data_IF_447374606890
#
_entry.id   IF_447374606890
#
_cell.length_a   1.000
_cell.length_b   1.000
_cell.length_c   1.000
_cell.angle_alpha   90.00
_cell.angle_beta   90.00
_cell.angle_gamma   90.00
#
_symmetry.space_group_name_H-M   'P 1'
#
loop_
_entity.id
_entity.type
_entity.pdbx_description
1 polymer ?
#
# COMPACT_ATOMS: atom_id res chain seq x y z
N UNK A 1 -44.90 20.07 24.67
CA UNK A 1 -44.98 18.52 23.74
C UNK A 1 -43.63 18.44 24.06
N UNK A 2 -43.13 17.60 24.24
CA UNK A 2 -41.95 16.52 23.92
C UNK A 2 -40.59 17.51 22.79
N UNK A 3 -39.35 17.79 23.59
CA UNK A 3 -38.17 17.78 23.44
C UNK A 3 -37.16 17.42 24.53
N UNK A 4 -37.68 16.87 25.41
CA UNK A 4 -36.80 16.72 26.65
C UNK A 4 -36.38 15.16 26.79
N UNK A 5 -36.27 14.19 26.31
CA UNK A 5 -35.49 12.65 26.37
C UNK A 5 -34.88 12.32 26.04
N UNK A 6 -33.76 12.30 25.43
CA UNK A 6 -33.16 11.55 24.07
C UNK A 6 -31.43 11.80 24.11
N UNK A 7 -30.78 12.22 25.44
CA UNK A 7 -29.75 12.39 25.60
C UNK A 7 -29.60 12.01 27.60
N UNK A 8 -29.93 10.31 27.80
CA UNK A 8 -29.65 9.88 28.75
C UNK A 8 -29.74 8.38 28.19
N UNK A 9 -28.37 8.18 27.82
CA UNK A 9 -27.40 7.19 27.19
C UNK A 9 -25.92 6.57 27.08
N UNK A 10 -25.02 6.40 27.86
CA UNK A 10 -23.96 6.08 28.04
C UNK A 10 -23.09 7.38 28.03
N UNK A 11 -23.19 8.24 28.93
CA UNK A 11 -21.84 8.39 29.70
C UNK A 11 -21.86 8.01 31.40
N UNK A 12 -20.94 7.26 31.56
CA UNK A 12 -21.30 6.71 33.07
C UNK A 12 -21.25 7.81 34.32
N UNK A 13 -21.63 7.23 35.45
CA UNK A 13 -22.05 7.36 36.41
C UNK A 13 -20.89 8.56 36.90
N UNK A 14 -21.07 9.72 36.88
CA UNK A 14 -20.38 10.41 38.41
C UNK A 14 -21.12 11.84 37.90
N UNK A 15 -21.75 12.26 39.26
CA UNK A 15 -22.30 13.33 39.59
C UNK A 15 -21.87 14.45 39.44
N UNK A 16 -21.99 15.53 38.45
CA UNK A 16 -20.57 16.54 38.10
C UNK A 16 -21.38 17.51 38.55
N UNK A 17 -22.51 18.25 38.84
CA UNK A 17 -23.02 19.04 39.06
C UNK A 17 -23.92 19.16 40.79
N UNK A 18 -22.94 19.25 41.51
CA UNK A 18 -23.48 19.69 42.93
C UNK A 18 -22.93 21.73 42.94
N UNK A 19 -23.38 21.96 42.56
CA UNK A 19 -22.70 24.00 42.60
C UNK A 19 -23.11 24.91 42.64
N UNK A 20 -24.06 24.92 41.15
CA UNK A 20 -24.32 26.25 40.38
C UNK A 20 -25.81 26.02 39.65
N UNK A 21 -26.89 26.30 40.72
CA UNK A 21 -28.04 27.04 39.98
C UNK A 21 -27.78 27.60 39.69
N UNK A 22 -27.42 28.07 38.46
CA UNK A 22 -27.92 29.37 37.49
C UNK A 22 -29.62 29.30 37.18
N UNK A 23 -30.23 30.52 38.00
CA UNK A 23 -31.39 30.41 37.37
C UNK A 23 -31.30 31.82 36.31
N UNK A 24 -31.95 31.60 35.02
CA UNK A 24 -32.22 32.24 33.89
C UNK A 24 -33.77 32.83 33.97
N UNK A 25 -33.98 34.25 34.34
CA UNK A 25 -35.37 35.13 33.91
C UNK A 25 -34.53 36.12 32.68
N UNK A 26 -34.74 35.54 30.94
CA UNK A 26 -35.24 36.16 30.00
C UNK A 26 -34.97 34.94 28.54
N UNK A 27 -35.36 35.89 27.98
CA UNK A 27 -35.10 35.28 25.96
C UNK A 27 -33.62 36.04 25.80
N UNK A 28 -32.97 34.43 25.37
CA UNK A 28 -31.91 34.64 24.93
C UNK A 28 -31.58 34.51 23.65
N UNK A 29 -30.85 35.33 22.98
CA UNK A 29 -30.50 35.44 21.58
C UNK A 29 -29.82 34.17 21.02
N UNK A 30 -29.92 33.34 19.91
CA UNK A 30 -29.28 31.90 19.44
C UNK A 30 -27.17 32.15 19.81
N UNK A 31 -26.76 33.28 20.01
CA UNK A 31 -25.35 33.07 19.67
C UNK A 31 -25.41 33.35 21.38
N UNK A 32 -25.48 33.19 22.38
CA UNK A 32 -24.98 33.03 23.84
C UNK A 32 -25.44 31.71 23.80
N UNK A 33 -26.37 31.18 23.83
CA UNK A 33 -26.54 29.70 23.62
C UNK A 33 -25.49 28.72 23.04
N UNK A 34 -24.97 29.39 21.98
CA UNK A 34 -23.94 28.74 20.74
C UNK A 34 -22.79 29.03 22.15
N UNK A 35 -22.40 30.37 22.53
CA UNK A 35 -21.14 30.62 23.27
C UNK A 35 -20.88 29.64 24.56
N UNK A 36 -22.40 29.71 25.01
CA UNK A 36 -22.23 28.42 26.28
C UNK A 36 -21.60 27.16 26.02
N UNK A 37 -21.97 27.09 24.87
CA UNK A 37 -21.54 25.44 24.27
C UNK A 37 -20.21 25.10 24.49
N UNK A 38 -19.77 26.17 23.55
CA UNK A 38 -18.17 26.30 23.65
C UNK A 38 -17.43 26.08 24.59
N UNK A 39 -17.90 27.15 25.58
CA UNK A 39 -17.20 27.02 27.02
C UNK A 39 -17.13 26.08 27.42
N UNK A 40 -18.62 25.36 27.46
CA UNK A 40 -18.70 23.56 28.04
C UNK A 40 -17.76 22.47 27.25
N UNK A 41 -17.68 22.72 26.20
CA UNK A 41 -16.62 21.87 25.00
C UNK A 41 -15.49 22.16 25.53
N UNK A 42 -15.13 23.61 26.22
CA UNK A 42 -13.60 23.29 25.86
C UNK A 42 -13.17 23.25 27.44
N UNK A 43 -14.19 23.58 28.52
CA UNK A 43 -13.81 22.79 29.74
C UNK A 43 -13.88 21.17 29.58
N UNK A 44 -14.70 20.50 28.88
CA UNK A 44 -14.58 18.75 28.53
C UNK A 44 -13.14 18.38 28.41
N UNK A 45 -13.21 19.53 27.14
CA UNK A 45 -11.44 18.88 26.14
C UNK A 45 -10.40 18.96 27.17
N UNK A 46 -10.48 19.96 27.89
CA UNK A 46 -9.50 20.01 28.60
C UNK A 46 -9.30 19.17 30.03
N UNK A 47 -10.24 18.51 30.44
CA UNK A 47 -10.48 17.51 31.58
C UNK A 47 -10.18 16.12 30.66
N UNK A 48 -10.54 15.83 29.81
CA UNK A 48 -10.72 14.53 29.26
C UNK A 48 -10.27 14.05 27.67
N UNK A 49 -8.98 14.99 27.38
CA UNK A 49 -8.36 14.85 26.26
C UNK A 49 -8.11 13.35 25.47
N UNK A 50 -7.82 12.47 26.75
CA UNK A 50 -7.18 10.81 26.78
C UNK A 50 -8.75 10.00 26.07
N UNK A 51 -9.64 10.41 26.46
CA UNK A 51 -10.65 9.76 26.07
C UNK A 51 -11.76 9.68 25.36
N UNK A 52 -11.98 11.04 24.33
CA UNK A 52 -12.95 11.21 23.52
C UNK A 52 -12.72 10.46 22.23
N UNK A 53 -13.40 9.22 21.87
CA UNK A 53 -13.53 8.87 20.65
C UNK A 53 -14.50 9.67 19.48
N UNK A 54 -14.00 9.20 18.05
CA UNK A 54 -14.39 10.06 16.98
C UNK A 54 -15.83 10.61 16.53
N UNK A 55 -17.05 10.23 17.25
CA UNK A 55 -18.32 10.16 16.47
C UNK A 55 -19.14 11.54 16.90
N UNK A 56 -17.93 12.72 17.23
CA UNK A 56 -18.80 14.09 17.71
C UNK A 56 -19.00 15.06 16.59
N UNK A 57 -18.11 14.62 15.57
CA UNK A 57 -18.16 15.52 14.39
C UNK A 57 -19.09 15.14 12.46
N UNK A 58 -20.07 15.37 12.79
CA UNK A 58 -21.79 15.43 11.61
C UNK A 58 -22.07 16.23 11.30
N UNK A 59 -22.05 17.61 11.94
CA UNK A 59 -22.77 18.60 11.61
C UNK A 59 -22.15 19.88 11.49
N UNK A 60 -21.23 20.36 10.55
CA UNK A 60 -21.06 21.64 10.16
C UNK A 60 -20.48 22.30 8.80
N UNK A 61 -21.42 21.60 7.98
CA UNK A 61 -21.39 21.59 6.06
C UNK A 61 -21.38 22.69 5.41
N UNK A 62 -22.52 23.33 6.20
CA UNK A 62 -23.14 24.39 5.07
C UNK A 62 -22.94 26.03 5.41
N UNK A 63 -21.65 26.46 5.75
CA UNK A 63 -21.36 27.95 6.29
C UNK A 63 -20.41 28.41 5.59
N UNK A 64 -19.08 28.12 4.74
CA UNK A 64 -18.10 28.11 3.82
C UNK A 64 -17.98 28.68 2.77
N UNK A 65 -19.52 29.43 2.33
CA UNK A 65 -19.22 29.47 0.91
C UNK A 65 -19.54 30.99 0.94
N UNK A 66 -17.83 32.07 1.20
CA UNK A 66 -18.16 33.42 0.65
C UNK A 66 -16.84 34.00 1.69
N UNK A 67 -15.63 33.91 1.80
CA UNK A 67 -14.91 34.74 1.96
C UNK A 67 -13.43 34.61 0.99
N UNK A 68 -13.09 35.13 -0.23
CA UNK A 68 -11.95 35.19 -0.69
C UNK A 68 -10.80 35.71 -0.14
N UNK A 69 -9.35 35.54 -0.60
CA UNK A 69 -8.19 35.85 -0.31
C UNK A 69 -7.52 36.64 0.33
N UNK A 70 -6.80 36.98 1.15
CA UNK A 70 -5.29 38.19 1.21
C UNK A 70 -4.78 37.29 1.92
N UNK A 71 -3.97 36.82 1.62
CA UNK A 71 -2.40 35.51 2.73
C UNK A 71 -0.95 37.32 2.34
N UNK A 72 -1.07 37.85 3.90
CA UNK A 72 0.18 38.62 4.32
C UNK A 72 0.91 37.86 5.85
N UNK A 73 1.92 37.37 5.33
CA UNK A 73 3.25 36.71 6.01
C UNK A 73 3.23 38.12 7.47
N UNK A 74 3.24 37.79 8.43
CA UNK A 74 3.91 38.15 9.90
C UNK A 74 4.13 37.07 11.28
N UNK A 75 4.31 36.08 11.52
CA UNK A 75 4.78 34.82 12.12
C UNK A 75 5.41 35.78 13.99
N UNK A 76 6.15 36.74 13.23
CA UNK A 76 6.95 37.77 14.33
C UNK A 76 6.14 38.32 15.13
N UNK A 77 5.28 38.91 14.50
CA UNK A 77 4.49 40.05 15.62
C UNK A 77 3.25 39.67 16.54
N UNK A 78 2.50 38.26 16.25
CA UNK A 78 1.39 37.82 16.55
C UNK A 78 1.79 36.98 18.04
N UNK A 79 3.33 36.60 18.60
CA UNK A 79 3.31 35.90 19.12
C UNK A 79 4.09 36.93 20.45
N UNK A 80 4.47 38.12 20.20
CA UNK A 80 4.79 39.55 20.95
C UNK A 80 3.60 40.37 21.29
N UNK A 81 2.50 40.26 20.67
CA UNK A 81 1.18 40.69 20.94
C UNK A 81 0.11 39.54 21.67
N UNK A 82 0.47 38.60 21.74
CA UNK A 82 -0.17 37.88 22.46
C UNK A 82 0.67 37.55 24.31
N UNK A 83 1.76 37.59 24.25
CA UNK A 83 2.34 37.77 25.64
C UNK A 83 2.59 39.03 26.66
N UNK A 84 2.19 40.23 25.55
CA UNK A 84 1.67 41.57 26.22
C UNK A 84 0.58 41.59 27.02
N UNK A 85 -0.65 41.03 26.75
CA UNK A 85 -2.23 41.44 27.05
C UNK A 85 -2.89 40.42 28.01
N UNK A 86 -2.03 39.30 28.55
CA UNK A 86 -2.77 38.47 29.80
C UNK A 86 -3.03 39.49 31.15
N UNK A 87 -3.39 40.15 31.31
CA UNK A 87 -4.29 40.54 32.99
C UNK A 87 -5.66 40.13 33.15
N UNK A 88 -5.25 39.12 33.95
CA UNK A 88 -7.08 38.50 34.64
C UNK A 88 -7.90 39.82 35.04
N UNK A 89 -8.37 40.81 34.25
CA UNK A 89 -9.49 41.60 34.78
C UNK A 89 -9.82 42.54 33.42
N UNK A 90 -10.78 41.81 32.60
CA UNK A 90 -11.59 42.40 31.43
C UNK A 90 -12.34 41.56 30.86
N UNK A 91 -13.81 42.19 31.15
CA UNK A 91 -15.41 41.85 30.39
C UNK A 91 -15.10 42.29 29.15
N UNK A 92 -14.90 41.40 28.47
CA UNK A 92 -14.78 41.23 26.95
C UNK A 92 -15.75 42.12 25.92
N UNK A 93 -16.12 42.82 25.51
CA UNK A 93 -16.93 43.47 24.65
C UNK A 93 -17.30 42.04 23.61
N UNK A 94 -17.91 42.30 23.06
CA UNK A 94 -18.58 40.82 22.09
C UNK A 94 -18.00 40.64 20.54
N UNK A 95 -17.76 42.08 20.14
CA UNK A 95 -16.51 42.38 19.11
C UNK A 95 -15.16 41.10 19.14
N UNK A 96 -14.40 41.39 20.43
CA UNK A 96 -13.58 40.40 20.57
C UNK A 96 -13.92 39.04 21.09
N UNK A 97 -14.94 38.87 21.42
CA UNK A 97 -15.21 37.34 21.49
C UNK A 97 -15.16 36.93 19.73
N UNK A 98 -16.07 37.28 19.23
CA UNK A 98 -16.10 37.42 17.98
C UNK A 98 -14.56 37.15 17.17
N UNK A 99 -13.61 38.08 17.60
CA UNK A 99 -12.50 37.70 16.63
C UNK A 99 -11.41 36.43 17.36
N UNK A 100 -11.78 36.40 18.80
CA UNK A 100 -11.14 35.41 18.76
C UNK A 100 -11.77 33.52 18.55
N UNK A 101 -13.22 33.91 18.18
CA UNK A 101 -13.48 32.49 17.62
C UNK A 101 -13.22 32.37 16.45
N UNK A 102 -13.43 33.20 15.32
CA UNK A 102 -12.89 33.51 13.63
C UNK A 102 -11.27 33.33 13.94
N UNK A 103 -10.41 33.66 14.73
CA UNK A 103 -8.87 33.48 14.81
C UNK A 103 -8.93 31.40 15.25
N UNK A 104 -9.78 31.03 16.03
CA UNK A 104 -9.60 29.68 16.50
C UNK A 104 -10.02 28.69 15.70
N UNK A 105 -11.08 29.31 14.52
CA UNK A 105 -11.37 28.37 14.07
C UNK A 105 -10.88 28.68 12.64
N UNK A 106 -10.30 29.53 12.71
CA UNK A 106 -9.09 29.51 11.22
C UNK A 106 -7.69 28.57 12.04
N UNK A 107 -7.20 28.12 12.73
CA UNK A 107 -6.45 27.81 13.63
C UNK A 107 -6.73 26.41 13.38
N UNK A 108 -8.13 25.81 14.04
CA UNK A 108 -8.34 24.73 13.69
C UNK A 108 -8.50 24.37 12.16
N UNK A 109 -8.86 24.85 11.25
CA UNK A 109 -9.41 25.37 10.34
C UNK A 109 -7.80 24.71 8.97
N UNK A 110 -7.05 25.56 9.73
CA UNK A 110 -5.65 25.61 9.67
C UNK A 110 -5.07 24.00 9.57
N UNK A 111 -4.94 23.73 11.23
CA UNK A 111 -4.65 22.59 11.70
C UNK A 111 -5.13 21.40 10.82
N UNK A 112 -6.89 21.28 10.41
CA UNK A 112 -7.12 20.41 9.95
C UNK A 112 -6.89 20.18 8.17
N UNK A 113 -6.42 21.61 7.35
CA UNK A 113 -5.83 21.90 6.50
C UNK A 113 -4.52 20.99 6.12
N UNK A 114 -3.94 21.59 7.02
CA UNK A 114 -2.42 20.99 7.79
C UNK A 114 -2.14 19.59 7.68
N UNK A 115 -3.45 18.77 8.79
CA UNK A 115 -3.70 17.28 8.99
C UNK A 115 -4.13 16.52 7.87
N UNK A 116 -4.88 17.68 7.59
CA UNK A 116 -5.61 17.21 5.81
C UNK A 116 -4.94 16.65 4.98
N UNK A 117 -3.69 17.77 4.69
CA UNK A 117 -2.50 17.75 3.72
C UNK A 117 -1.14 17.06 4.02
N UNK A 118 -1.33 16.82 5.22
CA UNK A 118 -0.34 16.11 5.85
C UNK A 118 -0.87 14.08 5.64
N UNK A 119 -1.42 14.01 4.11
CA UNK A 119 -0.83 12.67 3.99
C UNK A 119 -1.08 12.79 2.26
N UNK A 120 -0.69 13.77 1.22
CA UNK A 120 -0.64 14.20 0.30
C UNK A 120 0.24 12.97 -0.10
N UNK A 121 -0.49 11.88 -0.79
CA UNK A 121 0.07 10.70 -1.21
C UNK A 121 0.94 11.18 -2.91
N UNK A 122 2.07 10.67 -2.92
CA UNK A 122 3.07 10.83 -3.33
C UNK A 122 2.81 10.27 -5.26
N UNK A 123 2.23 9.01 -5.24
CA UNK A 123 1.78 8.48 -6.50
C UNK A 123 -0.04 8.44 -6.15
N UNK A 124 -0.98 9.19 -6.90
CA UNK A 124 -2.41 8.84 -6.76
C UNK A 124 -2.45 8.06 -8.65
N UNK A 125 -2.88 6.86 -8.73
CA UNK A 125 -3.40 6.49 -9.39
C UNK A 125 -4.25 7.12 -10.63
N UNK A 126 -5.13 7.72 -10.33
CA UNK A 126 -6.21 8.68 -10.54
C UNK A 126 -6.03 10.06 -11.21
N UNK A 127 -4.54 10.66 -11.00
CA UNK A 127 -4.48 11.69 -11.70
C UNK A 127 -3.09 10.89 -12.66
N UNK A 128 -2.43 9.97 -12.74
CA UNK A 128 -1.37 8.85 -12.88
C UNK A 128 -1.66 8.02 -14.06
N UNK A 129 -3.04 8.20 -15.35
CA UNK A 129 -3.30 7.43 -15.79
C UNK A 129 -2.09 6.09 -16.58
N UNK A 130 -2.42 4.70 -17.11
CA UNK A 130 -1.33 4.32 -16.91
C UNK A 130 -0.24 3.83 -16.16
N UNK A 131 -0.57 3.99 -15.34
CA UNK A 131 0.31 3.46 -13.64
C UNK A 131 0.73 1.72 -14.23
N UNK A 132 2.17 2.48 -13.66
CA UNK A 132 2.80 0.18 -14.04
C UNK A 132 3.05 -0.31 -12.65
N UNK A 133 2.46 -1.50 -12.08
CA UNK A 133 2.74 -1.47 -10.46
C UNK A 133 3.64 -2.86 -10.67
N UNK A 134 4.73 -3.58 -9.80
CA UNK A 134 5.27 -5.26 -10.11
C UNK A 134 5.08 -5.56 -8.22
N UNK A 135 4.55 -7.06 -8.81
CA UNK A 135 4.89 -7.70 -7.23
C UNK A 135 5.85 -8.36 -6.55
N UNK A 136 6.17 -7.70 -5.81
CA UNK A 136 7.45 -8.27 -4.76
C UNK A 136 8.06 -8.28 -3.64
N UNK A 137 8.56 -9.83 -3.35
CA UNK A 137 8.96 -10.58 -2.63
C UNK A 137 10.12 -10.26 -1.73
N UNK A 138 9.55 -10.27 -0.28
CA UNK A 138 10.28 -10.02 0.63
C UNK A 138 10.96 -11.27 1.58
N UNK A 139 10.88 -11.93 1.25
CA UNK A 139 10.50 -13.52 2.30
C UNK A 139 11.81 -14.62 1.94
N UNK A 140 13.25 -13.80 1.06
CA UNK A 140 14.33 -14.25 0.91
C UNK A 140 15.44 -15.11 1.84
N UNK A 141 14.65 -14.91 3.12
CA UNK A 141 15.34 -15.49 4.21
C UNK A 141 14.74 -16.97 4.44
N UNK A 142 14.15 -17.53 4.33
CA UNK A 142 13.21 -18.44 4.46
C UNK A 142 14.17 -19.76 4.49
N UNK A 143 14.76 -19.66 3.12
CA UNK A 143 15.74 -20.83 2.98
C UNK A 143 16.97 -20.77 3.81
N UNK A 144 17.54 -19.74 4.44
CA UNK A 144 18.37 -19.68 5.02
C UNK A 144 18.47 -20.56 6.06
N UNK A 145 18.39 -21.40 6.36
CA UNK A 145 18.67 -22.34 7.17
C UNK A 145 20.17 -23.02 7.74
N UNK A 146 20.96 -22.66 7.96
CA UNK A 146 22.74 -22.68 7.93
C UNK A 146 23.00 -22.78 6.57
N UNK A 147 22.88 -21.61 5.98
CA UNK A 147 23.66 -21.40 4.46
C UNK A 147 22.84 -21.21 3.36
N UNK A 148 23.53 -20.48 2.73
CA UNK A 148 22.38 -20.39 1.14
C UNK A 148 21.91 -21.99 0.53
N UNK A 149 20.98 -21.43 0.29
CA UNK A 149 19.83 -23.03 -0.25
C UNK A 149 20.48 -23.55 -1.29
N UNK A 150 20.21 -24.80 -2.04
CA UNK A 150 20.83 -25.20 -3.27
C UNK A 150 20.00 -24.29 -4.46
N UNK A 151 20.93 -24.62 -5.55
CA UNK A 151 19.92 -23.47 -6.60
C UNK A 151 19.67 -24.46 -7.48
N UNK A 152 18.53 -24.12 -8.45
CA UNK A 152 17.76 -25.68 -9.13
C UNK A 152 18.92 -25.82 -10.59
N UNK A 153 18.86 -24.42 -10.90
CA UNK A 153 19.52 -24.19 -12.33
C UNK A 153 20.99 -25.13 -12.27
N UNK A 154 21.58 -24.97 -11.10
CA UNK A 154 22.86 -25.42 -11.03
C UNK A 154 22.79 -27.37 -10.80
N UNK A 155 21.93 -27.03 -10.20
CA UNK A 155 21.35 -28.87 -9.95
C UNK A 155 20.95 -29.77 -11.17
N UNK A 156 20.15 -29.32 -12.11
CA UNK A 156 19.58 -29.27 -13.29
C UNK A 156 21.02 -29.66 -14.11
N UNK A 157 22.31 -28.86 -14.14
CA UNK A 157 23.08 -28.48 -14.98
C UNK A 157 24.14 -29.84 -14.14
N UNK A 158 23.67 -30.65 -13.14
CA UNK A 158 24.38 -31.75 -12.57
C UNK A 158 25.45 -31.15 -11.65
N UNK A 159 25.24 -29.77 -11.13
CA UNK A 159 25.57 -29.64 -9.81
C UNK A 159 25.50 -29.21 -8.42
N UNK A 160 25.00 -30.94 -7.91
CA UNK A 160 24.87 -30.39 -6.38
C UNK A 160 23.52 -31.98 -6.33
N UNK A 161 22.48 -31.28 -5.63
CA UNK A 161 21.19 -32.42 -5.37
C UNK A 161 20.17 -31.46 -4.60
N UNK A 162 19.02 -32.08 -4.59
CA UNK A 162 17.39 -31.60 -4.15
C UNK A 162 17.52 -31.90 -2.74
N UNK A 163 17.53 -30.47 -2.05
CA UNK A 163 17.16 -30.88 -0.63
C UNK A 163 15.84 -31.41 -0.08
N UNK A 164 15.46 -31.99 0.52
CA UNK A 164 14.42 -33.06 1.14
C UNK A 164 12.75 -31.64 1.27
N UNK A 165 12.23 -32.47 0.82
CA UNK A 165 10.74 -32.03 1.14
C UNK A 165 10.61 -31.34 2.64
N UNK A 166 10.08 -30.35 3.07
CA UNK A 166 9.51 -29.32 2.25
C UNK A 166 10.72 -27.91 2.39
N UNK A 167 11.82 -28.61 2.38
CA UNK A 167 12.83 -27.27 2.29
C UNK A 167 13.34 -26.42 0.79
N UNK A 168 13.93 -25.19 1.12
CA UNK A 168 13.79 -23.87 -0.05
C UNK A 168 14.73 -24.16 -0.96
N UNK A 169 14.54 -23.78 -2.11
CA UNK A 169 15.76 -23.80 -3.00
C UNK A 169 15.55 -21.71 -3.55
N UNK A 170 16.82 -21.82 -4.40
CA UNK A 170 16.79 -20.75 -5.58
C UNK A 170 16.61 -20.95 -7.09
N UNK A 171 15.63 -20.79 -7.51
CA UNK A 171 15.52 -21.34 -8.78
C UNK A 171 16.58 -20.97 -9.55
N UNK A 172 17.48 -19.84 -9.34
CA UNK A 172 18.60 -19.72 -10.17
C UNK A 172 19.21 -18.76 -9.16
N UNK A 173 20.41 -17.87 -9.94
CA UNK A 173 21.67 -17.06 -9.21
C UNK A 173 20.97 -15.85 -9.77
N UNK A 174 20.87 -14.72 -8.76
CA UNK A 174 20.48 -13.29 -9.40
C UNK A 174 22.00 -12.44 -9.91
N UNK A 175 21.64 -11.73 -10.67
CA UNK A 175 23.52 -11.37 -11.14
C UNK A 175 24.36 -10.50 -10.05
N UNK A 176 23.32 -10.12 -8.60
CA UNK A 176 24.58 -9.53 -7.48
C UNK A 176 24.52 -10.77 -6.58
N UNK A 177 24.57 -11.99 -7.45
CA UNK A 177 24.52 -13.09 -6.22
C UNK A 177 23.08 -13.46 -5.36
N UNK A 178 22.87 -14.58 -4.58
CA UNK A 178 22.27 -14.82 -3.55
C UNK A 178 22.04 -13.53 -2.45
N UNK A 179 21.26 -13.22 -1.83
CA UNK A 179 20.53 -12.80 -0.54
C UNK A 179 19.75 -12.78 0.45
N UNK A 180 19.84 -12.21 1.68
CA UNK A 180 18.91 -12.61 2.30
C UNK A 180 17.98 -11.13 2.22
N UNK A 181 16.70 -11.27 2.47
CA UNK A 181 15.61 -10.35 3.04
C UNK A 181 16.04 -8.92 4.01
N UNK A 182 15.63 -7.68 3.30
CA UNK A 182 16.30 -6.44 3.95
C UNK A 182 17.71 -6.13 3.72
N UNK A 183 18.05 -6.87 2.81
CA UNK A 183 19.94 -6.32 2.50
C UNK A 183 19.84 -4.82 1.71
N UNK A 184 20.40 -4.13 2.46
CA UNK A 184 20.21 -2.49 1.62
C UNK A 184 21.21 -2.08 0.04
N UNK A 185 22.38 -3.26 0.04
CA UNK A 185 22.49 -3.06 -1.48
C UNK A 185 22.37 -3.36 -2.42
N UNK A 186 20.83 -4.80 -2.28
CA UNK A 186 20.32 -5.33 -2.68
C UNK A 186 19.10 -4.37 -3.08
N UNK A 187 18.98 -3.90 -1.72
CA UNK A 187 17.40 -2.89 -2.11
C UNK A 187 18.00 -1.70 -3.15
N UNK A 188 18.95 -1.04 -2.50
CA UNK A 188 19.53 0.29 -3.37
C UNK A 188 19.28 -0.38 -5.16
N UNK A 189 20.23 -1.63 -5.24
CA UNK A 189 20.12 -1.80 -6.82
C UNK A 189 18.66 -2.08 -7.11
N UNK A 190 17.91 -2.39 -6.40
CA UNK A 190 16.32 -2.64 -7.08
C UNK A 190 15.59 -1.55 -7.16
N UNK A 191 15.46 -0.66 -6.31
CA UNK A 191 15.10 0.83 -6.41
C UNK A 191 15.82 1.50 -7.69
N UNK A 192 17.19 1.44 -8.03
CA UNK A 192 17.01 1.65 -9.09
C UNK A 192 17.07 1.55 -10.54
N UNK A 193 16.83 0.35 -10.57
CA UNK A 193 16.28 -1.03 -12.22
C UNK A 193 14.78 -0.53 -12.06
N UNK A 194 14.04 -1.22 -10.49
CA UNK A 194 12.66 -0.96 -10.90
C UNK A 194 12.08 0.64 -10.97
N UNK A 195 12.64 1.25 -10.50
CA UNK A 195 12.35 2.93 -10.78
C UNK A 195 12.69 3.11 -11.97
N UNK A 196 14.14 3.37 -12.85
CA UNK A 196 14.95 3.26 -13.99
C UNK A 196 13.77 2.35 -15.29
N UNK A 197 13.54 1.67 -14.82
CA UNK A 197 11.81 0.61 -15.40
C UNK A 197 11.22 1.37 -16.22
N UNK A 198 11.07 2.74 -14.88
CA UNK A 198 9.94 3.51 -15.17
C UNK A 198 8.04 2.66 -14.40
N UNK A 199 8.82 1.58 -13.31
CA UNK A 199 7.71 0.69 -12.58
C UNK A 199 7.36 2.22 -11.71
N UNK A 200 6.27 2.80 -11.19
CA UNK A 200 5.53 3.48 -10.05
C UNK A 200 5.33 2.69 -8.83
N UNK A 201 5.03 1.98 -8.59
CA UNK A 201 4.92 1.26 -7.57
C UNK A 201 5.04 -0.37 -7.43
N UNK A 202 5.69 -0.87 -6.01
CA UNK A 202 5.60 -2.22 -5.43
C UNK A 202 4.56 -2.61 -5.10
N UNK A 203 4.30 -3.92 -5.05
CA UNK A 203 3.40 -4.62 -4.41
C UNK A 203 3.75 -5.91 -3.77
N UNK A 204 3.99 -5.10 -2.04
CA UNK A 204 5.04 -6.15 -0.92
C UNK A 204 3.80 -7.37 -0.91
N UNK A 205 4.05 -8.79 -1.03
CA UNK A 205 3.31 -9.64 -0.99
C UNK A 205 3.14 -10.05 1.01
N UNK A 206 2.13 -9.71 1.69
CA UNK A 206 1.68 -10.13 2.60
C UNK A 206 0.78 -11.35 3.13
N UNK A 207 0.84 -12.20 2.00
CA UNK A 207 -0.88 -13.24 1.80
C UNK A 207 -0.30 -14.50 2.97
N UNK A 208 0.84 -14.94 2.84
CA UNK A 208 1.17 -15.75 4.02
C UNK A 208 1.07 -15.62 4.97
N UNK A 209 1.03 -14.42 5.75
CA UNK A 209 1.07 -13.85 7.00
C UNK A 209 -0.61 -14.19 7.71
N UNK A 210 -0.67 -14.65 9.07
CA UNK A 210 -1.83 -15.28 9.60
C UNK A 210 -2.26 -14.28 10.73
N UNK A 211 -3.30 -13.72 11.07
CA UNK A 211 -3.78 -13.01 12.23
C UNK A 211 -3.02 -11.45 12.53
N UNK A 212 -3.70 -10.90 13.69
CA UNK A 212 -3.25 -9.44 14.07
C UNK A 212 -2.33 -9.35 14.60
N UNK A 213 -0.79 -8.58 14.33
CA UNK A 213 0.36 -8.72 15.62
C UNK A 213 0.77 -9.24 15.04
N UNK A 214 0.97 -10.34 13.79
CA UNK A 214 1.65 -11.67 13.24
C UNK A 214 2.97 -11.26 12.76
N UNK A 215 3.78 -10.56 13.68
CA UNK A 215 5.49 -10.36 13.63
C UNK A 215 5.85 -11.75 13.21
N UNK A 216 6.34 -11.75 11.35
CA UNK A 216 7.19 -12.77 10.93
C UNK A 216 8.54 -12.54 10.40
N UNK A 217 9.25 -12.84 11.36
CA UNK A 217 10.52 -12.66 11.07
C UNK A 217 11.18 -13.27 9.86
N UNK A 218 12.14 -12.36 9.31
CA UNK A 218 12.66 -12.86 8.07
C UNK A 218 12.05 -13.32 7.01
N UNK A 219 10.92 -13.63 7.29
CA UNK A 219 9.24 -13.81 6.15
C UNK A 219 9.07 -12.07 5.59
N UNK A 220 8.86 -11.30 6.39
CA UNK A 220 7.97 -9.96 6.07
C UNK A 220 8.19 -9.17 6.99
N UNK A 221 8.60 -9.16 8.44
CA UNK A 221 8.94 -8.11 9.01
C UNK A 221 9.79 -6.78 9.17
N UNK A 222 10.51 -7.80 8.80
CA UNK A 222 12.03 -7.04 9.47
C UNK A 222 12.64 -6.68 7.88
N UNK A 223 12.33 -7.71 6.79
CA UNK A 223 12.69 -7.32 5.58
C UNK A 223 11.85 -6.01 4.85
N UNK A 224 10.31 -6.15 5.49
CA UNK A 224 10.03 -4.39 4.62
C UNK A 224 10.27 -3.43 5.50
N UNK A 225 10.55 -3.46 6.96
CA UNK A 225 11.29 -2.52 7.28
C UNK A 225 12.61 -2.32 7.04
N UNK A 226 13.59 -2.74 6.34
CA UNK A 226 14.73 -2.35 6.09
C UNK A 226 14.31 -2.02 4.55
N UNK A 227 13.62 -2.32 3.90
CA UNK A 227 12.60 -2.10 2.64
C UNK A 227 12.46 -0.06 2.48
N UNK A 228 11.57 -0.02 3.67
CA UNK A 228 11.01 1.37 3.94
C UNK A 228 11.96 2.15 4.60
N UNK A 229 13.00 1.53 4.99
CA UNK A 229 14.35 2.12 5.38
C UNK A 229 15.28 2.65 5.13
N UNK A 230 15.45 2.28 3.95
CA UNK A 230 16.59 2.36 2.62
C UNK A 230 15.47 3.00 1.65
N UNK A 231 14.33 2.80 1.39
CA UNK A 231 13.32 4.21 0.58
C UNK A 231 13.80 5.68 1.45
N UNK A 232 13.66 5.46 3.24
CA UNK A 232 13.83 7.14 3.30
C UNK A 232 15.35 7.75 2.94
N UNK A 233 16.26 6.83 3.00
CA UNK A 233 17.70 7.21 2.83
C UNK A 233 17.90 7.19 1.11
N UNK A 234 16.57 6.93 0.60
CA UNK A 234 16.83 7.30 -0.93
C UNK A 234 16.22 8.06 -1.35
N UNK A 235 15.31 8.93 -0.55
CA UNK A 235 14.88 9.46 -0.81
C UNK A 235 15.01 11.05 -0.15
N UNK A 236 16.13 10.60 1.03
CA UNK A 236 16.51 11.68 1.55
C UNK A 236 17.91 12.41 0.58
N UNK A 237 18.60 11.39 -0.10
CA UNK A 237 19.71 11.43 -1.15
C UNK A 237 19.46 12.21 -2.50
N UNK A 238 17.74 12.23 -2.54
CA UNK A 238 17.50 12.55 -3.94
C UNK A 238 17.35 11.07 -5.15
N UNK A 239 17.20 10.02 -4.25
CA UNK A 239 17.39 8.62 -5.27
C UNK A 239 16.15 8.81 -5.61
N UNK A 240 15.89 8.24 -6.71
CA UNK A 240 14.35 7.75 -6.94
C UNK A 240 13.98 6.54 -6.30
N UNK A 241 12.48 6.30 -5.67
CA UNK A 241 12.27 4.86 -5.13
C UNK A 241 10.66 4.92 -5.82
N UNK A 242 10.62 3.38 -5.49
CA UNK A 242 8.96 3.18 -6.19
C UNK A 242 7.87 3.52 -5.46
N UNK A 243 6.90 3.70 -5.26
CA UNK A 243 5.98 3.47 -4.26
C UNK A 243 5.44 1.89 -3.45
N UNK A 244 4.56 2.13 -2.53
CA UNK A 244 4.62 0.76 -1.97
C UNK A 244 2.81 0.74 -1.83
N UNK A 245 2.26 -0.81 -2.35
CA UNK A 245 1.03 -1.13 -2.05
C UNK A 245 1.25 -2.27 -1.17
N UNK A 246 0.56 -2.87 0.23
CA UNK A 246 0.40 -3.75 0.34
C UNK A 246 -0.17 -4.76 0.06
N UNK A 247 -0.55 -6.38 -0.42
CA UNK A 247 -1.33 -6.99 -0.40
C UNK A 247 -1.20 -8.12 0.76
N UNK A 248 -2.33 -8.10 1.39
CA UNK A 248 -2.51 -8.96 3.27
C UNK A 248 -3.38 -10.00 2.51
N UNK A 249 -3.36 -10.80 3.30
CA UNK A 249 -3.91 -12.15 3.52
C UNK A 249 -5.58 -11.41 3.88
N UNK A 250 -6.64 -12.01 3.63
CA UNK A 250 -7.74 -12.27 4.14
C UNK A 250 -7.65 -13.33 3.54
N UNK A 251 -8.67 -14.20 4.37
CA UNK A 251 -9.68 -15.31 4.10
C UNK A 251 -11.16 -15.19 4.72
N UNK A 252 -11.74 -15.63 4.03
CA UNK A 252 -13.52 -15.89 4.96
C UNK A 252 -13.46 -16.94 5.77
N UNK A 253 -12.70 -17.73 5.96
CA UNK A 253 -12.21 -18.77 6.84
C UNK A 253 -11.49 -18.07 8.23
N UNK A 254 -10.80 -17.22 8.00
CA UNK A 254 -10.16 -16.73 9.42
C UNK A 254 -11.12 -15.92 10.17
N UNK A 255 -10.76 -16.19 11.61
CA UNK A 255 -11.90 -15.76 12.84
C UNK A 255 -11.87 -13.91 12.75
N UNK A 256 -10.90 -13.65 12.23
CA UNK A 256 -10.84 -12.11 11.96
C UNK A 256 -10.15 -11.98 10.41
N UNK A 257 -10.74 -11.74 9.68
CA UNK A 257 -9.92 -11.49 7.87
C UNK A 257 -9.66 -10.05 7.86
N UNK A 258 -9.92 -8.90 8.41
CA UNK A 258 -8.68 -8.02 8.77
C UNK A 258 -7.86 -7.93 9.55
N UNK A 259 -7.42 -8.95 9.88
CA UNK A 259 -6.31 -8.71 11.17
C UNK A 259 -4.89 -8.48 10.69
N UNK A 260 -4.83 -8.90 9.38
CA UNK A 260 -2.91 -8.86 9.15
C UNK A 260 -3.36 -7.59 8.39
N UNK A 261 -4.73 -7.05 7.55
CA UNK A 261 -4.32 -5.48 7.06
C UNK A 261 -4.21 -4.63 8.26
N UNK A 262 -4.96 -4.67 9.31
CA UNK A 262 -4.52 -3.81 10.42
C UNK A 262 -3.37 -3.79 10.96
N UNK A 263 -2.85 -5.09 10.90
CA UNK A 263 -1.58 -4.91 11.43
C UNK A 263 -0.54 -4.33 10.51
N UNK A 264 -0.76 -4.25 9.14
CA UNK A 264 0.23 -3.45 8.30
C UNK A 264 -0.20 -2.18 8.52
N UNK A 265 -1.61 -2.05 8.42
CA UNK A 265 -1.81 -0.42 8.83
C UNK A 265 -0.88 0.54 9.97
N UNK A 266 -1.53 -0.40 11.14
CA UNK A 266 -0.49 0.13 12.50
C UNK A 266 0.76 -0.22 12.21
N UNK A 267 1.99 -0.51 11.42
CA UNK A 267 3.17 -0.64 11.55
C UNK A 267 3.63 0.04 10.65
N UNK A 268 2.99 0.51 9.15
CA UNK A 268 3.96 0.82 8.46
C UNK A 268 2.69 1.91 7.85
N UNK A 269 1.28 2.25 7.87
CA UNK A 269 0.56 3.28 7.47
C UNK A 269 0.48 4.47 8.45
N UNK A 270 0.18 4.09 9.53
CA UNK A 270 0.26 5.12 10.70
C UNK A 270 2.11 5.25 11.30
N UNK A 271 2.61 4.76 10.49
CA UNK A 271 3.92 5.49 11.01
C UNK A 271 4.54 6.62 9.99
N UNK A 272 4.41 8.03 10.66
CA UNK A 272 4.36 9.10 10.06
C UNK A 272 6.00 9.49 8.79
N UNK A 273 6.71 8.98 9.43
CA UNK A 273 8.43 8.44 8.48
C UNK A 273 7.70 7.73 7.32
N UNK A 274 6.92 7.15 6.99
CA UNK A 274 6.48 6.47 5.81
C UNK A 274 5.44 7.00 4.49
N UNK A 275 4.83 8.32 5.44
CA UNK A 275 3.52 8.83 5.00
C UNK A 275 3.55 9.08 3.43
N UNK A 276 4.88 9.40 2.63
CA UNK A 276 5.03 9.96 1.65
C UNK A 276 5.57 8.33 0.45
N UNK A 277 5.45 6.82 0.69
CA UNK A 277 5.38 6.17 -0.03
C UNK A 277 4.36 5.31 -0.14
N UNK A 278 3.11 5.83 0.04
CA UNK A 278 2.22 5.11 -0.16
C UNK A 278 1.23 5.37 -1.93
N UNK A 279 0.51 4.56 -2.89
CA UNK A 279 -0.01 4.77 -3.75
C UNK A 279 -1.48 4.81 -3.05
N UNK A 280 -1.85 6.06 -3.67
CA UNK A 280 -3.44 6.15 -4.06
C UNK A 280 -4.44 6.07 -4.46
N UNK A 281 -5.57 6.14 -4.87
CA UNK A 281 -6.15 5.11 -5.28
C UNK A 281 -8.09 5.45 -5.07
N UNK A 282 -8.99 6.00 -5.95
CA UNK A 282 -10.17 6.61 -5.68
C UNK A 282 -9.81 7.54 -4.25
N UNK A 283 -8.97 7.93 -4.02
CA UNK A 283 -8.74 9.66 -2.73
C UNK A 283 -8.30 8.44 -1.16
N UNK A 284 -8.13 7.41 -1.45
CA UNK A 284 -7.41 6.52 -0.41
C UNK A 284 -6.31 5.88 -0.81
N UNK A 285 -5.21 5.34 0.31
CA UNK A 285 -4.38 4.51 0.35
C UNK A 285 -4.97 3.20 -0.29
N UNK A 286 -3.88 2.58 -1.67
CA UNK A 286 -4.55 1.32 -1.71
C UNK A 286 -4.16 0.51 -1.06
N UNK A 287 -4.86 -0.80 -0.61
CA UNK A 287 -4.32 -2.36 -0.28
C UNK A 287 -5.09 -3.47 -0.65
N UNK A 288 -4.38 -3.78 -1.43
CA UNK A 288 -4.82 -5.77 -1.92
C UNK A 288 -5.03 -6.19 -0.98
N UNK A 289 -6.15 -7.37 -1.07
CA UNK A 289 -6.72 -8.27 -0.17
C UNK A 289 -6.57 -9.62 -0.90
N UNK A 290 -6.64 -10.71 -0.18
CA UNK A 290 -6.80 -12.41 -0.62
C UNK A 290 -8.23 -12.42 -1.45
N UNK A 291 -8.56 -12.64 -0.39
CA UNK A 291 -10.37 -13.24 -1.01
C UNK A 291 -11.10 -12.21 -0.52
N UNK A 292 -10.92 -11.60 0.55
CA UNK A 292 -12.33 -10.40 1.34
C UNK A 292 -12.02 -9.63 1.20
N UNK A 293 -13.28 -8.82 1.66
CA UNK A 293 -12.72 -7.39 1.49
C UNK A 293 -13.18 -6.50 3.03
N UNK A 294 -12.83 -6.81 4.36
CA UNK A 294 -13.22 -6.61 5.14
C UNK A 294 -13.73 -5.33 5.84
N UNK A 295 -14.77 -4.94 6.17
CA UNK A 295 -15.42 -3.31 6.66
C UNK A 295 -14.47 -2.47 7.46
N UNK A 296 -14.03 -3.23 8.40
CA UNK A 296 -12.93 -2.35 9.06
C UNK A 296 -11.70 -1.81 8.30
N UNK A 297 -11.26 -2.03 7.30
CA UNK A 297 -10.54 -1.45 6.65
C UNK A 297 -10.45 -0.56 5.73
N UNK A 298 -11.74 -0.72 4.50
CA UNK A 298 -12.35 0.06 3.76
C UNK A 298 -12.49 1.72 4.49
N UNK A 299 -12.95 2.06 5.57
CA UNK A 299 -12.50 3.03 6.34
C UNK A 299 -11.40 3.96 5.79
N UNK A 300 -10.77 3.14 5.51
CA UNK A 300 -9.30 4.15 5.70
C UNK A 300 -8.32 3.50 4.23
N UNK A 301 -8.69 2.30 3.89
CA UNK A 301 -8.38 2.08 2.31
C UNK A 301 -8.97 2.02 1.14
N UNK A 302 -8.72 1.98 0.32
CA UNK A 302 -9.28 1.55 -1.13
C UNK A 302 -8.91 0.04 -1.25
N UNK A 303 -9.90 -0.57 -1.25
CA UNK A 303 -9.30 -2.40 -1.17
C UNK A 303 -9.59 -2.85 -2.92
N UNK A 304 -8.85 -3.56 -2.89
CA UNK A 304 -8.96 -4.78 -4.13
C UNK A 304 -8.54 -5.88 -4.00
N UNK A 305 -9.82 -6.96 -4.31
CA UNK A 305 -9.58 -8.58 -3.89
C UNK A 305 -8.37 -8.36 -5.20
N UNK A 306 -7.48 -9.63 -4.74
CA UNK A 306 -6.53 -9.62 -6.14
C UNK A 306 -6.45 -11.15 -5.93
N UNK A 307 -6.07 -11.98 -6.98
CA UNK A 307 -5.72 -13.50 -7.04
C UNK A 307 -5.13 -13.78 -8.28
N UNK A 308 -4.84 -15.21 -8.67
CA UNK A 308 -4.40 -15.34 -9.62
C UNK A 308 -4.89 -16.73 -10.03
N UNK A 309 -5.05 -16.44 -11.35
CA UNK A 309 -5.89 -17.52 -12.81
C UNK A 309 -7.44 -17.56 -12.58
N UNK A 310 -7.85 -16.42 -12.11
CA UNK A 310 -9.03 -16.68 -11.85
C UNK A 310 -9.97 -17.01 -13.42
N UNK A 311 -11.09 -17.63 -13.34
CA UNK A 311 -11.69 -17.57 -14.80
C UNK A 311 -12.79 -16.95 -14.99
N UNK A 312 -12.88 -15.81 -14.49
CA UNK A 312 -13.53 -14.42 -14.49
C UNK A 312 -13.10 -13.33 -13.52
N UNK A 313 -12.88 -12.39 -13.90
CA UNK A 313 -13.23 -11.37 -12.58
C UNK A 313 -14.48 -10.43 -11.82
N UNK A 314 -14.55 -10.71 -10.84
CA UNK A 314 -15.91 -9.72 -10.64
C UNK A 314 -15.57 -8.33 -10.65
N UNK A 315 -16.47 -7.41 -10.50
CA UNK A 315 -16.11 -5.68 -10.51
C UNK A 315 -15.23 -5.30 -9.21
N UNK A 316 -14.36 -4.92 -10.08
CA UNK A 316 -13.05 -4.22 -9.07
C UNK A 316 -12.39 -5.65 -8.27
N UNK A 317 -11.99 -6.12 -8.98
CA UNK A 317 -11.25 -7.51 -8.78
C UNK A 317 -10.26 -7.73 -9.77
N UNK A 318 -9.27 -7.50 -9.11
CA UNK A 318 -7.99 -7.49 -9.62
C UNK A 318 -7.23 -8.50 -10.23
N UNK A 319 -6.12 -9.45 -10.57
CA UNK A 319 -5.43 -10.50 -10.68
C UNK A 319 -3.74 -10.01 -10.83
N UNK A 320 -2.88 -10.72 -10.56
CA UNK A 320 -1.48 -10.97 -10.69
C UNK A 320 -1.32 -11.99 -11.63
N UNK A 321 -1.84 -12.72 -11.78
CA UNK A 321 -1.54 -14.18 -12.90
C UNK A 321 -2.79 -14.64 -13.58
N UNK A 322 -2.62 -14.14 -15.14
CA UNK A 322 -3.88 -14.30 -15.82
C UNK A 322 -3.09 -15.00 -17.23
N UNK A 323 -3.98 -16.52 -17.72
CA UNK A 323 -3.47 -16.70 -19.09
C UNK A 323 -3.55 -15.56 -20.35
N UNK A 324 -2.56 -15.90 -21.21
CA UNK A 324 -3.37 -14.73 -22.19
C UNK A 324 -3.98 -15.19 -23.08
N UNK A 325 -5.48 -14.37 -23.49
CA UNK A 325 -5.49 -13.04 -23.63
C UNK A 325 -5.92 -12.97 -22.12
N UNK A 326 -5.61 -12.03 -21.24
CA UNK A 326 -5.70 -11.64 -19.79
C UNK A 326 -7.12 -11.28 -19.85
N UNK A 327 -8.27 -11.73 -18.96
CA UNK A 327 -8.90 -11.60 -18.06
C UNK A 327 -8.83 -9.47 -17.87
N UNK A 328 -9.22 -9.03 -17.60
CA UNK A 328 -9.67 -7.27 -17.72
C UNK A 328 -9.94 -7.17 -16.47
N UNK A 329 -9.59 -6.29 -15.62
CA UNK A 329 -10.01 -6.28 -14.00
C UNK A 329 -11.60 -4.31 -14.59
N UNK A 330 -12.28 -4.57 -14.09
CA UNK A 330 -13.15 -3.72 -14.96
C UNK A 330 -14.13 -2.88 -13.62
N UNK A 331 -13.89 -1.21 -13.35
CA UNK A 331 -14.99 -0.80 -12.44
C UNK A 331 -16.25 0.04 -12.77
N UNK A 332 -17.36 -0.51 -13.22
CA UNK A 332 -18.70 0.34 -13.78
C UNK A 332 -18.21 -0.11 -15.18
N UNK A 333 -17.78 -0.86 -16.07
CA UNK A 333 -17.65 -1.09 -17.39
C UNK A 333 -16.10 -0.37 -18.03
N UNK A 334 -15.43 0.17 -16.69
CA UNK A 334 -13.82 0.81 -17.11
C UNK A 334 -12.73 0.11 -17.46
N UNK A 335 -12.04 -0.52 -17.78
CA UNK A 335 -10.69 -1.55 -17.78
C UNK A 335 -10.24 -0.75 -16.70
N UNK A 336 -9.81 -1.04 -15.74
CA UNK A 336 -9.10 -0.99 -14.15
C UNK A 336 -7.69 -1.06 -14.05
N UNK A 337 -7.84 -2.55 -14.41
CA UNK A 337 -6.62 -3.16 -14.23
C UNK A 337 -6.19 -4.47 -15.40
N UNK A 338 -5.10 -4.86 -15.78
CA UNK A 338 -4.45 -6.22 -16.26
C UNK A 338 -3.13 -7.00 -15.58
N UNK A 339 -2.94 -7.72 -15.81
CA UNK A 339 -1.83 -8.74 -15.14
C UNK A 339 -0.74 -8.76 -16.48
N UNK A 340 0.56 -8.86 -16.03
CA UNK A 340 1.34 -8.78 -17.20
C UNK A 340 2.56 -10.31 -16.13
N UNK A 341 2.41 -11.26 -17.01
CA UNK A 341 3.38 -12.37 -16.48
C UNK A 341 4.49 -13.28 -17.64
N UNK A 342 4.92 -13.56 -17.19
CA UNK A 342 6.34 -13.92 -18.12
C UNK A 342 6.35 -15.67 -18.48
N UNK A 343 5.99 -15.72 -17.26
CA UNK A 343 5.61 -17.46 -16.95
C UNK A 343 4.26 -17.78 -15.94
N UNK A 344 4.07 -19.01 -16.20
CA UNK A 344 2.74 -19.66 -15.01
C UNK A 344 2.32 -20.72 -15.11
N UNK A 345 1.48 -21.64 -13.71
CA UNK A 345 1.40 -22.40 -13.87
C UNK A 345 -0.02 -22.90 -13.17
N UNK A 346 -0.94 -24.02 -13.58
CA UNK A 346 -2.00 -23.98 -12.58
C UNK A 346 -2.05 -24.70 -11.21
N UNK A 347 -0.94 -25.71 -11.46
CA UNK A 347 -0.41 -26.37 -10.23
C UNK A 347 1.33 -26.06 -10.04
N UNK A 348 1.95 -26.64 -10.64
CA UNK A 348 3.65 -26.83 -10.79
C UNK A 348 4.24 -26.62 -11.86
N UNK A 349 5.07 -25.13 -11.60
CA UNK A 349 5.44 -25.01 -12.75
C UNK A 349 6.85 -25.80 -13.73
N UNK A 350 7.36 -26.31 -12.44
CA UNK A 350 7.97 -27.68 -12.79
C UNK A 350 7.43 -28.41 -13.87
N UNK A 351 6.11 -28.91 -13.78
CA UNK A 351 4.80 -29.71 -14.84
C UNK A 351 5.11 -28.71 -16.25
N UNK A 352 6.11 -28.88 -17.09
CA UNK A 352 6.65 -28.38 -17.79
C UNK A 352 5.18 -29.29 -19.10
N UNK A 353 4.71 -30.02 -18.73
CA UNK A 353 3.46 -30.13 -19.81
C UNK A 353 2.27 -29.54 -19.42
N UNK A 354 1.70 -28.70 -18.42
CA UNK A 354 0.63 -27.81 -18.00
C UNK A 354 0.87 -26.41 -18.21
N UNK A 355 2.37 -26.14 -17.68
CA UNK A 355 2.89 -25.12 -17.67
C UNK A 355 3.18 -24.01 -18.46
N UNK A 356 3.08 -22.95 -18.64
CA UNK A 356 3.28 -21.75 -19.82
C UNK A 356 4.84 -21.09 -19.38
N UNK A 357 5.78 -21.65 -20.10
CA UNK A 357 7.19 -20.80 -20.08
C UNK A 357 7.38 -19.97 -20.48
N UNK A 358 8.45 -18.75 -20.27
CA UNK A 358 8.49 -17.81 -20.90
C UNK A 358 8.69 -17.55 -22.25
N UNK A 359 9.03 -18.67 -22.90
CA UNK A 359 9.13 -18.88 -24.59
C UNK A 359 10.21 -17.96 -25.14
N UNK A 360 11.48 -17.72 -23.99
CA UNK A 360 12.58 -16.42 -24.49
C UNK A 360 11.64 -15.06 -24.49
N UNK A 361 10.62 -14.78 -23.92
CA UNK A 361 9.96 -13.81 -23.96
C UNK A 361 8.50 -13.99 -24.46
N UNK A 362 8.64 -14.86 -25.65
CA UNK A 362 6.89 -14.53 -26.42
C UNK A 362 6.02 -14.80 -25.60
N UNK A 363 5.72 -15.11 -24.34
CA UNK A 363 4.73 -15.07 -23.61
C UNK A 363 4.84 -13.86 -22.88
N UNK A 364 5.99 -13.08 -22.61
CA UNK A 364 5.25 -11.64 -22.04
C UNK A 364 4.90 -10.93 -23.14
N UNK A 365 5.39 -11.22 -24.36
CA UNK A 365 5.08 -9.87 -25.55
C UNK A 365 3.84 -10.02 -25.51
N UNK A 366 3.24 -11.40 -25.48
CA UNK A 366 1.59 -11.14 -25.29
C UNK A 366 0.94 -11.04 -24.66
N UNK A 367 1.03 -11.04 -23.48
CA UNK A 367 0.64 -10.50 -22.53
C UNK A 367 0.67 -8.78 -22.52
N UNK A 368 1.79 -8.44 -23.15
CA UNK A 368 2.13 -6.83 -23.16
C UNK A 368 1.16 -6.40 -24.23
N UNK A 369 0.56 -7.43 -25.46
CA UNK A 369 0.30 -6.81 -26.38
C UNK A 369 -1.28 -6.91 -26.04
N UNK A 370 -1.60 -7.65 -25.17
CA UNK A 370 -3.43 -7.15 -24.45
C UNK A 370 -3.11 -6.15 -23.93
N UNK A 371 -2.42 -5.63 -22.97
CA UNK A 371 -2.22 -4.11 -22.45
C UNK A 371 -2.22 -3.04 -23.03
N UNK A 372 -1.72 -2.94 -23.83
CA UNK A 372 -1.19 -2.23 -25.82
C UNK A 372 -2.79 -1.85 -26.12
N UNK A 373 -3.50 -3.31 -26.45
CA UNK A 373 -4.70 -3.50 -26.84
C UNK A 373 -5.70 -2.17 -25.60
N UNK A 374 -5.89 -2.60 -24.53
CA UNK A 374 -6.74 -2.53 -23.65
C UNK A 374 -6.79 -0.94 -22.79
N UNK A 375 -5.26 -0.82 -22.64
CA UNK A 375 -4.81 0.62 -21.94
C UNK A 375 -5.71 0.94 -20.85
N UNK A 376 -5.51 0.04 -19.73
CA UNK A 376 -6.38 0.44 -18.47
C UNK A 376 -5.46 0.92 -17.53
N UNK A 377 -6.15 1.53 -16.71
CA UNK A 377 -5.41 2.45 -15.25
C UNK A 377 -4.32 2.01 -15.21
N UNK A 378 -4.04 0.75 -14.54
CA UNK A 378 -2.87 -0.03 -14.30
C UNK A 378 -2.58 -1.43 -14.69
N UNK A 379 -1.44 -1.45 -15.07
CA UNK A 379 -0.70 -2.74 -15.31
C UNK A 379 0.18 -3.06 -14.29
N UNK A 380 -0.32 -4.21 -13.99
CA UNK A 380 0.70 -5.02 -12.83
C UNK A 380 1.32 -6.32 -13.55
N UNK A 381 2.98 -6.05 -13.24
CA UNK A 381 3.65 -7.26 -13.44
C UNK A 381 3.58 -8.33 -12.34
N UNK A 382 3.94 -9.45 -13.14
CA UNK A 382 3.69 -10.64 -12.18
C UNK A 382 5.80 -10.95 -12.73
N UNK A 383 6.48 -11.35 -11.90
CA UNK A 383 7.02 -10.36 -10.37
C UNK A 383 8.52 -10.39 -10.68
N UNK A 384 9.06 -9.37 -9.62
CA UNK A 384 10.14 -8.59 -9.59
C UNK A 384 11.53 -9.76 -9.44
N UNK A 385 11.63 -10.01 -8.02
CA UNK A 385 12.26 -10.74 -7.18
C UNK A 385 11.77 -12.32 -6.73
N UNK A 386 10.78 -13.26 -7.59
CA UNK A 386 10.42 -14.34 -7.07
C UNK A 386 11.27 -15.12 -7.13
N UNK A 387 12.31 -15.56 -6.04
CA UNK A 387 13.26 -16.43 -6.45
C UNK A 387 13.09 -18.17 -5.32
N UNK A 388 12.92 -17.66 -4.23
CA UNK A 388 12.85 -18.67 -3.70
C UNK A 388 11.74 -19.91 -3.76
N UNK A 389 11.99 -20.83 -4.09
CA UNK A 389 11.36 -22.17 -4.79
C UNK A 389 10.88 -23.28 -3.72
N UNK A 390 9.73 -23.66 -2.93
CA UNK A 390 9.55 -24.88 -1.96
C UNK A 390 9.46 -25.87 -2.74
N UNK A 391 10.46 -26.96 -2.26
CA UNK A 391 10.18 -28.25 -2.84
C UNK A 391 9.18 -28.98 -2.43
N UNK A 392 8.25 -29.41 -3.10
CA UNK A 392 6.89 -29.86 -3.07
C UNK A 392 7.26 -31.48 -3.03
N UNK A 393 6.28 -32.63 -3.00
CA UNK A 393 5.89 -33.77 -2.88
C UNK A 393 6.85 -34.09 -4.28
N UNK A 394 7.02 -35.47 -4.68
CA UNK A 394 7.63 -35.76 -6.00
C UNK A 394 6.00 -36.28 -6.65
N UNK A 395 6.42 -35.83 -8.42
CA UNK A 395 5.52 -36.60 -9.23
C UNK A 395 5.21 -38.00 -9.42
N UNK A 396 4.01 -38.54 -9.83
CA UNK A 396 4.14 -39.93 -10.24
C UNK A 396 5.82 -40.56 -10.60
N UNK A 397 6.42 -39.97 -11.25
CA UNK A 397 7.88 -40.92 -11.73
C UNK A 397 8.53 -40.59 -11.03
N UNK A 398 8.48 -40.11 -9.81
CA UNK A 398 9.58 -39.47 -8.79
C UNK A 398 10.27 -38.23 -8.92
N UNK A 399 10.19 -37.15 -9.82
CA UNK A 399 10.58 -36.08 -9.92
C UNK A 399 10.04 -35.01 -9.09
N UNK A 400 11.07 -34.16 -8.69
CA UNK A 400 10.72 -33.18 -7.64
C UNK A 400 9.90 -31.80 -8.16
N UNK A 401 8.94 -31.51 -7.40
CA UNK A 401 7.66 -30.61 -8.12
C UNK A 401 7.91 -29.45 -7.35
N UNK A 402 7.54 -28.24 -7.65
CA UNK A 402 7.81 -26.84 -7.44
C UNK A 402 6.65 -26.11 -8.13
N UNK A 403 5.94 -24.94 -6.88
CA UNK A 403 5.22 -24.47 -7.43
C UNK A 403 5.19 -23.32 -8.14
N UNK A 404 5.67 -22.09 -7.97
CA UNK A 404 6.13 -20.89 -8.65
C UNK A 404 7.51 -20.85 -9.45
N UNK A 405 8.68 -21.51 -9.03
CA UNK A 405 10.01 -21.13 -9.67
C UNK A 405 10.33 -22.35 -9.85
N UNK A 406 11.15 -22.62 -11.10
CA UNK A 406 12.19 -24.05 -11.43
C UNK A 406 13.04 -23.47 -11.92
N UNK A 407 13.21 -22.92 -13.58
CA UNK A 407 14.17 -22.69 -13.87
C UNK A 407 14.54 -21.67 -15.09
N UNK A 408 15.29 -21.25 -15.26
CA UNK A 408 15.23 -19.83 -16.52
C UNK A 408 14.16 -19.81 -17.20
N UNK A 409 13.52 -20.95 -18.05
CA UNK A 409 12.03 -20.81 -18.41
C UNK A 409 10.84 -20.93 -17.97
N UNK A 410 11.09 -21.66 -16.64
CA UNK A 410 10.00 -21.88 -15.88
C UNK A 410 9.79 -21.30 -14.67
N UNK A 411 9.75 -19.83 -14.74
CA UNK A 411 10.26 -19.01 -13.70
C UNK A 411 9.36 -17.29 -13.68
N UNK A 412 9.10 -16.98 -12.62
CA UNK A 412 7.95 -15.73 -12.84
C UNK A 412 8.56 -14.88 -12.75
N UNK A 413 9.54 -14.32 -12.04
CA UNK A 413 10.72 -13.37 -11.54
C UNK A 413 11.16 -12.92 -12.95
N UNK A 414 11.45 -10.99 -13.16
CA UNK A 414 12.13 -10.87 -13.90
C UNK A 414 13.46 -9.95 -13.35
N UNK A 415 13.72 -10.25 -12.17
CA UNK A 415 15.03 -9.75 -11.64
C UNK A 415 16.23 -9.71 -12.83
N UNK A 416 17.42 -9.24 -13.29
CA UNK A 416 18.80 -9.70 -13.74
C UNK A 416 18.93 -11.15 -13.26
N UNK A 417 18.96 -12.27 -14.03
CA UNK A 417 19.63 -13.32 -13.61
C UNK A 417 21.39 -13.24 -14.09
N UNK A 418 22.49 -13.66 -13.00
CA UNK A 418 24.26 -14.20 -13.49
C UNK A 418 23.72 -14.69 -14.87
N UNK A 419 24.33 -13.83 -15.66
CA UNK A 419 24.85 -14.31 -17.07
C UNK A 419 25.87 -15.98 -16.99
N UNK A 420 26.36 -16.30 -16.31
CA UNK A 420 27.33 -17.09 -16.82
C UNK A 420 26.10 -18.46 -16.10
N UNK A 421 24.82 -18.46 -15.67
CA UNK A 421 24.20 -19.28 -15.97
C UNK A 421 23.55 -20.39 -17.26
N UNK A 422 23.62 -21.57 -16.86
CA UNK A 422 23.07 -22.40 -18.30
C UNK A 422 21.36 -22.01 -18.42
N UNK A 423 21.18 -21.12 -19.47
CA UNK A 423 19.50 -20.76 -19.51
C UNK A 423 18.99 -19.65 -18.98
N UNK A 424 20.49 -19.27 -18.75
CA UNK A 424 20.48 -17.44 -18.17
C UNK A 424 19.58 -16.49 -19.03
N UNK A 425 18.91 -16.28 -18.59
CA UNK A 425 18.00 -14.74 -19.33
C UNK A 425 18.55 -13.14 -19.21
N UNK A 426 19.88 -13.81 -18.16
CA UNK A 426 20.41 -11.96 -17.65
C UNK A 426 19.52 -10.99 -17.74
N UNK A 427 19.92 -9.99 -18.61
CA UNK A 427 18.98 -8.51 -18.35
C UNK A 427 17.73 -8.23 -19.03
N UNK A 428 17.65 -9.20 -19.88
CA UNK A 428 16.49 -8.95 -21.18
C UNK A 428 15.07 -8.59 -20.34
N UNK A 429 14.65 -9.48 -19.45
CA UNK A 429 13.72 -9.24 -19.04
C UNK A 429 13.54 -7.49 -18.26
N UNK A 430 14.36 -7.20 -17.13
CA UNK A 430 14.69 -5.51 -17.21
C UNK A 430 14.65 -4.93 -18.32
N UNK A 431 15.26 -4.94 -19.63
CA UNK A 431 15.58 -4.83 -20.64
C UNK A 431 14.12 -4.19 -21.70
N UNK A 432 13.35 -5.66 -21.73
CA UNK A 432 12.08 -5.40 -22.02
C UNK A 432 11.07 -4.67 -21.69
N UNK A 433 11.02 -4.62 -20.10
CA UNK A 433 10.08 -3.77 -19.64
C UNK A 433 10.12 -2.62 -19.61
N UNK A 434 11.29 -2.50 -19.54
CA UNK A 434 12.22 -0.60 -19.89
C UNK A 434 11.17 -0.75 -21.14
N UNK A 435 11.43 -1.07 -21.94
CA UNK A 435 11.17 -0.60 -23.91
C UNK A 435 9.42 -0.60 -23.19
N UNK A 436 8.73 -1.60 -22.84
CA UNK A 436 7.32 -1.85 -23.04
C UNK A 436 6.51 -0.38 -22.08
N UNK A 437 7.38 -0.17 -20.89
CA UNK A 437 6.97 0.88 -20.25
C UNK A 437 7.15 2.12 -20.65
N UNK A 438 7.91 2.47 -21.15
CA UNK A 438 7.97 3.84 -21.91
C UNK A 438 7.56 4.24 -23.18
N UNK A 439 7.22 2.96 -24.05
CA UNK A 439 6.22 2.69 -25.14
C UNK A 439 4.86 2.99 -24.41
N UNK A 440 4.44 2.37 -23.85
CA UNK A 440 3.27 2.28 -22.72
C UNK A 440 2.77 3.81 -22.50
N UNK A 441 3.65 4.59 -21.18
CA UNK A 441 3.55 5.28 -21.06
C UNK A 441 3.31 6.90 -21.64
N UNK A 442 4.37 6.52 -23.10
CA UNK A 442 4.22 7.49 -24.04
C UNK A 442 3.05 7.47 -25.14
N UNK A 443 2.37 6.33 -24.84
CA UNK A 443 1.41 6.20 -26.03
C UNK A 443 1.86 5.75 -27.73
N UNK A 444 2.77 5.27 -27.42
CA UNK A 444 3.40 4.91 -28.47
C UNK A 444 3.18 3.58 -29.09
N UNK A 445 3.43 3.00 -30.08
CA UNK A 445 3.14 1.51 -30.90
C UNK A 445 3.93 0.80 -30.24
N UNK A 446 3.25 -0.64 -29.50
CA UNK A 446 3.83 -1.79 -28.79
C UNK A 446 5.51 -2.08 -30.04
N UNK A 447 6.33 -2.09 -28.44
CA UNK A 447 7.68 -2.13 -29.69
C UNK A 447 8.57 -3.81 -29.72
N UNK A 448 8.82 -3.80 -30.98
CA UNK A 448 8.59 -5.29 -31.37
C UNK A 448 10.40 -6.27 -30.93
N UNK A 449 10.41 -6.97 -31.21
CA UNK A 449 11.71 -7.44 -31.42
C UNK A 449 11.97 -7.99 -30.06
N UNK A 450 11.35 -7.76 -28.89
CA UNK A 450 11.67 -8.40 -27.29
C UNK A 450 11.21 -9.25 -27.39
N UNK A 451 11.79 -10.58 -28.21
CA UNK A 451 12.11 -11.86 -27.92
C UNK A 451 13.09 -12.70 -28.28
N UNK A 452 13.69 -13.72 -27.87
CA UNK A 452 14.74 -14.32 -28.38
C UNK A 452 16.42 -14.02 -27.17
N UNK A 453 16.88 -15.34 -26.64
CA UNK A 453 18.53 -15.09 -25.88
C UNK A 453 18.57 -16.02 -25.93
#
# INVERSE_FOLDING_TARGET
MSLQKEWRGNCGKTDIFSGHRLQWSGQYNKEALLAAKVIILKDCYAQHASKINSDAFTGFGKVANGLGPKVGSTTSAAEKILAARYSPRSILGVDQVAERITVFIWWIATIAAVTAAQAAAVFDIDSHPNAVGICYSVWHSLGYDNGNPPDISEIEAGHGSFSPEPNWHWWGRPDGGYYQGGNNGVLDRHFSQISGAGIDFIVIDATNLAGYGNYAPGLFTEPSDALLAEMQNQAAAGKPTPNVVFWVRTASTDADPSAVGRFVQDRYYNNPNYANFWVTFKGKPLMLTSDTLPDQLTGRFTLRKMWGLQGSLAQSEWSFLQDAPQNVATTNGVPEQISVCVAKQQSYISDKSTATSRKQGATYAAQWAKAFQVHPQVVLLTWWNEWMAQRQGNDANGNPQFVDEFDGEYSRDIEPQDPSQPGSHGSHYLTWTQQYISAYKANQPIPGGLTGY
#
